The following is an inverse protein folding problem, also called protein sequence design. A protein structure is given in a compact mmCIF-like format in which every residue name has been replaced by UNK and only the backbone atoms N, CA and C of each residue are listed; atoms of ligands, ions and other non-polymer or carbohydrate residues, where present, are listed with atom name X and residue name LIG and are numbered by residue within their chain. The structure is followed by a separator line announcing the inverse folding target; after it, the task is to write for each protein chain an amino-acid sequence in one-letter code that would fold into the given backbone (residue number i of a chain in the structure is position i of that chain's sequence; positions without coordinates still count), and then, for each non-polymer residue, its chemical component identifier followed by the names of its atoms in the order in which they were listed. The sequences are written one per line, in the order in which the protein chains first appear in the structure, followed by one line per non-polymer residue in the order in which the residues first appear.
data_IF_127274631995
#
_entry.id   IF_127274631995
#
_cell.length_a   1.000
_cell.length_b   1.000
_cell.length_c   1.000
_cell.angle_alpha   90.00
_cell.angle_beta   90.00
_cell.angle_gamma   90.00
#
_symmetry.space_group_name_H-M   'P 1'
#
loop_
_entity.id
_entity.type
_entity.pdbx_description
1 polymer ?
#
# COMPACT_ATOMS: atom_id res chain seq x y z
N UNK A 1 14.66 -7.38 -16.25
CA UNK A 1 16.34 -7.67 -14.79
C UNK A 1 15.68 -8.82 -13.89
N UNK A 2 14.68 -9.46 -14.05
CA UNK A 2 13.91 -10.51 -13.39
C UNK A 2 14.56 -10.45 -11.67
N UNK A 3 14.61 -9.14 -11.03
CA UNK A 3 14.87 -8.87 -9.82
C UNK A 3 13.47 -9.43 -8.61
N UNK A 4 13.06 -10.32 -8.93
CA UNK A 4 11.84 -10.94 -8.37
C UNK A 4 11.88 -12.60 -8.74
N UNK A 5 13.05 -12.88 -9.25
CA UNK A 5 12.95 -14.22 -9.93
C UNK A 5 12.59 -15.11 -9.09
N UNK A 6 11.74 -16.07 -9.24
CA UNK A 6 11.69 -17.40 -8.18
C UNK A 6 10.93 -16.98 -7.08
N UNK A 7 10.25 -15.41 -6.71
CA UNK A 7 9.60 -15.27 -5.46
C UNK A 7 8.43 -15.04 -6.21
N UNK A 8 7.82 -15.40 -4.58
CA UNK A 8 6.26 -14.95 -4.86
C UNK A 8 5.46 -14.04 -4.10
N UNK A 9 5.02 -13.12 -4.85
CA UNK A 9 4.51 -11.77 -4.44
C UNK A 9 2.91 -11.65 -4.05
N UNK A 10 2.36 -11.28 -3.14
CA UNK A 10 0.87 -11.15 -2.60
C UNK A 10 0.51 -9.28 -2.18
N UNK A 11 -0.16 -9.24 -3.72
CA UNK A 11 -0.48 -7.57 -3.92
C UNK A 11 -2.17 -7.72 -3.12
N UNK A 12 -2.19 -6.58 -2.41
CA UNK A 12 -3.39 -5.91 -1.98
C UNK A 12 -3.97 -4.55 -2.51
N UNK A 13 -5.31 -4.39 -2.89
CA UNK A 13 -5.52 -2.98 -3.74
C UNK A 13 -5.04 -3.49 -5.34
N UNK A 14 -5.02 -4.55 -5.88
CA UNK A 14 -3.87 -4.68 -7.39
C UNK A 14 -5.23 -4.71 -8.04
N UNK A 15 -6.90 -4.06 -8.16
CA UNK A 15 -7.32 -3.78 -9.58
C UNK A 15 -7.00 -2.38 -9.84
N UNK A 16 -6.48 -1.63 -9.54
CA UNK A 16 -5.89 0.03 -10.08
C UNK A 16 -4.66 0.59 -9.44
N UNK A 17 -4.55 1.72 -10.09
CA UNK A 17 -3.21 2.63 -9.28
C UNK A 17 -2.45 2.13 -8.79
N UNK A 18 -1.78 2.18 -7.59
CA UNK A 18 -0.71 2.11 -6.94
C UNK A 18 -0.19 0.21 -7.00
N UNK A 19 -1.54 -0.80 -6.58
CA UNK A 19 -1.53 -2.00 -6.66
C UNK A 19 -1.03 -2.76 -7.76
N UNK A 20 -1.80 -2.12 -8.73
CA UNK A 20 -2.28 -2.53 -10.20
C UNK A 20 -0.48 -2.50 -10.77
N UNK A 21 -0.40 -1.10 -11.25
CA UNK A 21 1.01 -0.50 -11.40
C UNK A 21 2.29 -1.93 -11.02
N UNK A 22 1.98 -1.89 -9.09
CA UNK A 22 3.11 -2.78 -8.70
C UNK A 22 2.85 -4.39 -9.22
N UNK A 23 1.61 -5.08 -9.37
CA UNK A 23 1.61 -6.51 -9.81
C UNK A 23 2.18 -6.84 -11.44
N UNK A 24 1.57 -5.51 -11.80
CA UNK A 24 2.40 -5.10 -13.49
C UNK A 24 4.05 -5.75 -13.65
N UNK A 25 4.55 -4.60 -12.58
CA UNK A 25 6.14 -4.69 -12.26
C UNK A 25 6.57 -5.78 -12.23
N UNK A 26 6.04 -6.23 -10.90
CA UNK A 26 6.74 -7.66 -10.61
C UNK A 26 6.59 -8.68 -11.45
N UNK A 27 5.35 -8.57 -11.98
CA UNK A 27 5.66 -9.66 -13.12
C UNK A 27 6.25 -9.67 -14.29
N UNK A 28 6.37 -8.26 -14.46
CA UNK A 28 7.98 -8.19 -15.65
C UNK A 28 9.28 -8.41 -14.99
N UNK A 29 9.46 -8.40 -13.72
CA UNK A 29 11.00 -8.60 -12.77
C UNK A 29 10.83 -10.05 -12.43
N UNK A 30 9.51 -10.84 -12.92
CA UNK A 30 9.91 -12.35 -12.63
C UNK A 30 9.43 -13.06 -11.75
N UNK A 31 8.57 -12.34 -10.75
CA UNK A 31 7.77 -12.99 -9.85
C UNK A 31 6.47 -13.53 -10.43
N UNK A 32 5.81 -14.60 -9.77
CA UNK A 32 4.65 -15.15 -9.24
C UNK A 32 4.35 -14.36 -8.45
N UNK A 33 2.51 -13.61 -8.64
CA UNK A 33 2.09 -12.91 -8.58
C UNK A 33 0.56 -13.65 -8.21
N UNK A 34 0.06 -13.23 -7.10
CA UNK A 34 -0.78 -13.28 -6.45
C UNK A 34 -1.31 -12.24 -6.16
N UNK A 35 -3.02 -11.75 -7.02
CA UNK A 35 -3.49 -10.05 -7.02
C UNK A 35 -4.85 -10.15 -6.07
N UNK A 36 -4.87 -9.43 -5.24
CA UNK A 36 -5.94 -9.41 -4.45
C UNK A 36 -6.82 -8.01 -4.31
N UNK A 37 -8.01 -8.02 -5.09
CA UNK A 37 -8.71 -6.83 -4.66
C UNK A 37 -10.65 -7.06 -4.45
N UNK A 38 -11.06 -6.46 -3.98
CA UNK A 38 -12.79 -6.26 -3.99
C UNK A 38 -13.35 -6.34 -5.23
N UNK A 39 -12.66 -5.42 -6.16
CA UNK A 39 -13.84 -4.84 -7.81
C UNK A 39 -12.49 -6.01 -8.55
N UNK A 40 -14.31 -7.21 -8.66
CA UNK A 40 -13.81 -8.29 -9.76
C UNK A 40 -13.74 -7.90 -11.28
N UNK A 41 -14.13 -7.09 -11.26
CA UNK A 41 -14.33 -6.32 -13.25
C UNK A 41 -12.93 -6.13 -13.67
N UNK A 42 -12.39 -5.02 -12.79
CA UNK A 42 -10.72 -4.44 -12.84
C UNK A 42 -10.03 -5.68 -12.64
N UNK A 43 -9.94 -6.27 -11.72
CA UNK A 43 -9.55 -7.69 -11.35
C UNK A 43 -8.92 -8.36 -12.51
N UNK A 44 -10.27 -8.75 -13.37
CA UNK A 44 -10.36 -9.81 -13.63
C UNK A 44 -9.25 -9.15 -15.56
N UNK A 45 -8.88 -8.44 -15.46
CA UNK A 45 -8.61 -6.96 -16.52
C UNK A 45 -6.87 -7.47 -16.44
N UNK A 46 -6.31 -8.30 -15.30
CA UNK A 46 -4.80 -8.20 -14.75
C UNK A 46 -4.81 -9.96 -15.67
N UNK A 47 -3.34 -9.27 -16.67
CA UNK A 47 -3.03 -11.09 -16.90
C UNK A 47 -1.12 -11.44 -16.60
N UNK A 48 -1.31 -12.88 -16.46
CA UNK A 48 -0.49 -13.39 -15.81
C UNK A 48 -0.10 -13.58 -15.03
N UNK A 49 -1.41 -13.47 -14.06
CA UNK A 49 -0.98 -13.49 -12.04
C UNK A 49 -2.49 -14.41 -11.77
N UNK A 50 -1.94 -14.53 -10.40
CA UNK A 50 -3.49 -15.15 -10.12
C UNK A 50 -4.05 -14.15 -9.37
N UNK A 51 -5.61 -14.16 -10.02
CA UNK A 51 -6.43 -13.19 -9.17
C UNK A 51 -7.56 -13.64 -8.34
N UNK A 52 -7.73 -12.75 -7.39
CA UNK A 52 -8.85 -13.34 -5.88
C UNK A 52 -9.28 -12.13 -5.89
N UNK A 53 -10.84 -11.93 -6.11
CA UNK A 53 -11.84 -11.41 -5.28
C UNK A 53 -12.03 -11.41 -3.67
N UNK A 54 -11.70 -10.71 -2.78
CA UNK A 54 -11.54 -10.12 -1.53
C UNK A 54 -11.44 -9.29 -0.89
N UNK A 55 -13.02 -9.43 -0.15
CA UNK A 55 -12.87 -8.66 1.05
C UNK A 55 -12.02 -8.13 2.05
N UNK A 56 -11.53 -7.63 1.95
CA UNK A 56 -9.83 -7.16 3.34
C UNK A 56 -10.25 -6.87 4.65
N UNK A 57 -11.94 -6.62 4.68
CA UNK A 57 -12.64 -6.11 6.27
C UNK A 57 -13.11 -7.88 6.55
N UNK A 58 -13.28 -8.85 6.06
CA UNK A 58 -13.89 -9.88 6.04
C UNK A 58 -12.60 -10.79 7.11
N UNK A 59 -12.44 -10.47 8.21
CA UNK A 59 -11.62 -11.35 8.76
C UNK A 59 -11.07 -12.71 8.56
N UNK A 60 -12.43 -13.52 8.53
CA UNK A 60 -12.87 -15.07 7.96
C UNK A 60 -12.36 -15.21 6.29
N UNK A 61 -12.42 -14.59 5.34
CA UNK A 61 -11.62 -14.71 4.33
C UNK A 61 -10.45 -14.49 4.09
N UNK A 62 -9.87 -13.48 4.79
CA UNK A 62 -8.30 -13.00 5.04
C UNK A 62 -7.79 -14.47 5.83
N UNK A 63 -7.98 -14.75 6.89
CA UNK A 63 -7.71 -15.82 7.66
C UNK A 63 -7.12 -16.76 6.83
N UNK A 64 -8.19 -17.28 6.28
CA UNK A 64 -8.59 -18.71 5.21
C UNK A 64 -7.18 -18.34 3.99
N UNK A 65 -7.09 -17.59 3.74
CA UNK A 65 -6.17 -17.10 2.62
C UNK A 65 -4.80 -17.92 2.82
N UNK A 66 -4.37 -17.96 4.18
CA UNK A 66 -2.95 -18.22 4.68
C UNK A 66 -2.70 -19.78 4.03
N UNK A 67 -4.15 -20.17 4.26
CA UNK A 67 -3.93 -21.74 3.92
C UNK A 67 -4.19 -22.10 2.56
N UNK A 68 -4.62 -21.12 1.89
CA UNK A 68 -5.33 -21.17 0.36
C UNK A 68 -4.31 -20.69 -0.59
N UNK A 69 -3.24 -19.74 -0.21
CA UNK A 69 -2.23 -19.35 -1.09
C UNK A 69 -0.60 -19.66 -0.34
N UNK A 70 -0.44 -20.34 0.62
CA UNK A 70 0.64 -20.85 1.27
C UNK A 70 1.59 -19.95 1.72
N UNK A 71 2.85 -20.48 2.04
CA UNK A 71 3.98 -19.30 1.37
C UNK A 71 4.16 -18.27 0.70
N UNK A 72 4.31 -17.11 1.40
CA UNK A 72 5.15 -16.07 0.12
C UNK A 72 6.00 -15.42 0.51
N UNK A 73 7.11 -14.77 -0.06
CA UNK A 73 8.33 -14.35 -0.63
C UNK A 73 7.81 -12.59 -0.14
N UNK A 74 7.05 -11.89 -0.82
CA UNK A 74 6.63 -10.73 -0.73
C UNK A 74 5.32 -10.20 -0.41
N UNK A 75 4.77 -9.28 0.43
CA UNK A 75 3.41 -9.08 1.01
C UNK A 75 3.62 -7.20 0.66
N UNK A 76 2.36 -7.02 -0.10
CA UNK A 76 2.46 -5.67 -0.67
C UNK A 76 1.18 -5.01 0.18
N UNK A 77 0.96 -4.25 1.44
CA UNK A 77 -0.29 -3.73 1.50
C UNK A 77 -0.57 -2.78 0.67
N UNK A 78 -1.52 -2.72 -0.15
CA UNK A 78 -1.65 -1.17 -0.70
C UNK A 78 -3.32 -0.43 -1.12
N UNK A 79 -3.71 -1.59 -0.63
CA UNK A 79 -5.43 -1.40 -0.51
C UNK A 79 -5.45 -0.73 0.92
N UNK A 80 -6.74 0.25 0.50
CA UNK A 80 -6.82 1.71 1.51
C UNK A 80 -7.54 2.39 1.21
N UNK A 81 -7.84 3.16 2.01
CA UNK A 81 -9.07 4.16 1.63
C UNK A 81 -8.81 5.78 2.71
N UNK A 82 -9.21 6.49 1.77
CA UNK A 82 -9.33 8.12 1.87
C UNK A 82 -10.54 8.57 2.03
N UNK A 83 -10.50 8.82 3.87
CA UNK A 83 -11.64 9.91 3.96
C UNK A 83 -11.26 11.45 4.19
N UNK A 84 -11.99 12.03 4.27
CA UNK A 84 -12.24 13.45 3.69
C UNK A 84 -12.78 14.21 4.67
N UNK A 85 -12.25 15.00 5.75
CA UNK A 85 -13.12 15.34 7.00
C UNK A 85 -12.01 16.10 7.53
N UNK A 86 -12.42 17.43 8.99
CA UNK A 86 -11.88 17.75 9.62
C UNK A 86 -12.10 16.87 11.50
N UNK A 87 -11.45 17.08 12.57
CA UNK A 87 -11.78 16.36 13.27
C UNK A 87 -13.40 16.15 14.00
N UNK A 88 -13.98 17.64 13.51
CA UNK A 88 -15.41 18.11 13.70
C UNK A 88 -16.64 17.33 12.71
N UNK A 89 -15.84 17.33 11.45
CA UNK A 89 -17.07 16.90 10.51
C UNK A 89 -16.60 14.77 10.15
N UNK A 90 -15.46 14.75 10.59
CA UNK A 90 -15.44 13.02 10.45
C UNK A 90 -16.22 12.46 11.03
N UNK A 91 -17.64 11.62 10.27
CA UNK A 91 -18.27 10.69 10.89
C UNK A 91 -17.15 9.81 11.39
N UNK A 92 -17.90 9.20 12.41
CA UNK A 92 -17.42 7.60 13.21
C UNK A 92 -17.45 6.32 12.15
N UNK A 93 -18.40 6.64 11.12
CA UNK A 93 -18.30 5.50 10.15
C UNK A 93 -16.61 5.66 9.22
N UNK A 94 -16.49 6.81 8.54
CA UNK A 94 -15.64 7.14 8.19
C UNK A 94 -13.94 7.04 8.69
N UNK A 95 -14.49 6.70 10.27
CA UNK A 95 -13.18 6.83 10.90
C UNK A 95 -13.02 5.35 11.62
N UNK A 96 -14.21 4.61 11.36
CA UNK A 96 -13.94 3.48 11.57
C UNK A 96 -13.08 2.91 10.56
N UNK A 97 -13.67 2.82 9.30
CA UNK A 97 -13.33 2.07 7.97
C UNK A 97 -12.30 2.59 7.52
N UNK A 98 -11.63 3.87 8.04
CA UNK A 98 -10.41 4.39 7.81
C UNK A 98 -8.87 3.38 8.78
N UNK A 99 -9.28 3.09 9.96
CA UNK A 99 -8.94 2.14 10.72
C UNK A 99 -8.86 0.78 9.87
N UNK A 100 -9.86 0.43 9.69
CA UNK A 100 -10.53 -1.04 9.34
C UNK A 100 -9.84 -2.00 8.08
N UNK A 101 -9.71 -0.52 7.32
CA UNK A 101 -8.77 -0.72 5.96
C UNK A 101 -7.58 -0.48 5.77
N UNK A 102 -7.16 1.22 6.79
CA UNK A 102 -5.73 1.38 6.22
C UNK A 102 -4.61 0.60 7.08
N UNK A 103 -5.40 -0.07 8.40
CA UNK A 103 -4.61 -0.45 9.38
C UNK A 103 -4.66 -2.17 9.54
N UNK A 104 -6.19 -2.17 10.04
CA UNK A 104 -6.25 -4.02 10.27
C UNK A 104 -6.54 -4.38 9.97
N UNK A 105 -7.18 -4.23 8.17
CA UNK A 105 -6.43 -5.02 7.73
C UNK A 105 -5.33 -5.54 6.75
N UNK A 106 -4.48 -4.51 6.73
CA UNK A 106 -2.46 -4.80 6.99
C UNK A 106 -2.46 -5.81 8.07
N UNK A 107 -2.55 -5.31 9.17
CA UNK A 107 -2.19 -6.26 10.48
C UNK A 107 -2.80 -7.69 10.09
N UNK A 108 -4.32 -7.51 9.87
CA UNK A 108 -4.45 -9.03 9.39
C UNK A 108 -3.30 -9.90 8.53
N UNK A 109 -3.65 -9.23 7.08
CA UNK A 109 -2.60 -10.17 6.21
C UNK A 109 -0.92 -10.15 6.71
N UNK A 110 -0.88 -8.92 7.60
CA UNK A 110 0.61 -9.46 8.00
C UNK A 110 0.70 -10.35 8.64
N UNK A 111 -0.27 -11.06 9.54
CA UNK A 111 -0.69 -11.91 10.94
C UNK A 111 -0.46 -13.19 9.78
N UNK A 112 -1.38 -13.61 8.78
CA UNK A 112 -1.91 -14.52 7.74
C UNK A 112 -0.67 -15.21 7.52
N UNK A 113 0.48 -14.38 7.35
CA UNK A 113 1.74 -14.77 6.05
C UNK A 113 2.37 -14.93 6.87
N UNK A 114 2.91 -13.90 7.87
CA UNK A 114 4.01 -13.86 8.84
C UNK A 114 4.63 -14.94 9.31
N UNK A 115 3.79 -15.97 9.86
CA UNK A 115 4.20 -17.76 10.17
C UNK A 115 4.85 -18.21 9.10
N UNK A 116 4.65 -18.44 7.95
CA UNK A 116 5.04 -19.07 6.51
C UNK A 116 6.84 -18.04 6.10
N UNK A 117 6.56 -17.13 6.38
CA UNK A 117 7.48 -16.38 6.02
C UNK A 117 8.82 -16.22 7.03
N UNK A 118 8.63 -16.58 8.36
CA UNK A 118 9.92 -17.19 9.07
C UNK A 118 9.71 -18.32 9.26
N UNK A 119 9.09 -19.11 8.64
CA UNK A 119 9.33 -20.93 8.49
C UNK A 119 10.20 -21.06 7.17
N UNK A 120 10.22 -19.86 6.43
CA UNK A 120 10.69 -20.12 5.03
C UNK A 120 12.35 -19.25 5.31
N UNK A 121 12.86 -18.89 6.48
CA UNK A 121 13.86 -18.18 6.68
C UNK A 121 14.13 -16.40 6.50
N UNK A 122 12.45 -16.11 5.67
CA UNK A 122 12.57 -14.66 5.64
C UNK A 122 11.24 -13.98 4.56
N UNK A 123 11.74 -12.85 4.53
CA UNK A 123 10.31 -11.93 3.18
C UNK A 123 10.20 -10.70 3.72
N UNK A 124 9.70 -10.14 2.78
CA UNK A 124 9.57 -8.66 2.65
C UNK A 124 8.23 -8.26 2.59
N UNK A 125 7.55 -7.01 3.31
CA UNK A 125 6.48 -6.90 3.71
C UNK A 125 6.50 -4.84 3.51
N UNK A 126 5.68 -4.73 2.48
CA UNK A 126 5.69 -3.39 2.04
C UNK A 126 4.52 -2.81 1.95
N UNK A 127 4.07 -1.90 3.27
CA UNK A 127 3.17 -1.02 3.32
C UNK A 127 2.82 0.51 2.61
N UNK A 128 1.96 0.59 1.93
CA UNK A 128 1.83 2.21 1.27
C UNK A 128 0.80 2.86 2.46
N UNK A 129 1.75 3.31 3.06
CA UNK A 129 1.52 4.71 3.91
C UNK A 129 1.20 5.64 2.97
N UNK A 130 1.30 6.76 3.20
CA UNK A 130 1.34 8.47 3.06
C UNK A 130 2.48 9.25 3.47
N UNK A 131 2.57 10.56 2.88
CA UNK A 131 3.35 11.35 3.60
C UNK A 131 2.37 11.84 4.61
N UNK A 132 0.67 11.99 4.11
CA UNK A 132 -0.06 12.19 5.16
C UNK A 132 -0.45 11.52 6.25
N UNK A 133 -0.10 12.15 7.78
CA UNK A 133 -0.41 11.47 8.52
C UNK A 133 1.15 10.20 8.73
N UNK A 134 2.01 10.21 8.49
CA UNK A 134 3.00 9.51 8.84
C UNK A 134 4.48 10.40 8.76
N UNK A 135 4.22 11.12 8.27
CA UNK A 135 5.08 12.51 8.11
C UNK A 135 4.92 13.98 8.35
N UNK A 136 3.82 14.31 8.06
CA UNK A 136 3.07 15.53 8.17
C UNK A 136 1.88 15.22 7.92
N UNK A 137 1.00 16.45 8.93
CA UNK A 137 -0.20 16.84 9.05
C UNK A 137 -0.69 17.51 7.81
N UNK A 138 -2.33 16.97 7.13
CA UNK A 138 -2.72 17.84 5.76
C UNK A 138 -4.29 17.93 6.19
N UNK A 139 -4.90 19.08 6.03
CA UNK A 139 -6.14 19.62 6.41
C UNK A 139 -7.03 18.60 5.47
N UNK A 140 -8.19 18.67 6.35
CA UNK A 140 -9.15 17.97 5.99
C UNK A 140 -9.12 16.17 5.19
N UNK A 141 -8.20 15.96 6.28
CA UNK A 141 -7.62 14.24 6.29
C UNK A 141 -7.51 13.58 7.67
N UNK A 142 -8.48 14.17 8.45
CA UNK A 142 -7.92 13.85 10.46
C UNK A 142 -7.98 12.10 10.11
N UNK A 143 -9.31 11.52 9.85
CA UNK A 143 -9.20 10.06 9.98
C UNK A 143 -8.43 9.00 9.48
N UNK A 144 -8.06 9.98 7.94
CA UNK A 144 -7.11 9.32 6.91
C UNK A 144 -5.57 9.15 7.64
N UNK A 145 -5.14 10.65 8.29
CA UNK A 145 -3.73 10.76 8.07
C UNK A 145 -3.48 9.91 9.97
N UNK A 146 -4.40 10.04 10.44
CA UNK A 146 -4.56 9.30 11.95
C UNK A 146 -4.19 7.80 11.56
N UNK A 147 -4.76 7.46 10.77
CA UNK A 147 -4.63 5.73 9.95
C UNK A 147 -3.70 5.29 9.38
N UNK A 148 -3.14 6.60 8.60
CA UNK A 148 -1.41 6.21 7.87
C UNK A 148 -0.19 6.39 8.93
N UNK A 149 -0.29 7.45 10.13
CA UNK A 149 0.09 7.47 11.50
C UNK A 149 0.41 5.93 11.79
N UNK A 150 -0.56 5.33 11.99
CA UNK A 150 -0.91 3.87 12.85
C UNK A 150 -0.22 3.12 12.06
N UNK A 151 -0.52 2.95 10.42
CA UNK A 151 0.16 1.94 10.26
C UNK A 151 1.76 2.61 9.78
N UNK A 152 2.46 3.65 9.76
CA UNK A 152 3.69 3.87 10.25
C UNK A 152 4.41 3.32 11.72
N UNK A 153 3.44 3.24 12.42
CA UNK A 153 3.80 2.65 14.25
C UNK A 153 3.75 1.15 13.64
N UNK A 154 2.91 0.23 13.16
CA UNK A 154 2.85 -1.23 12.95
C UNK A 154 3.72 -1.67 12.07
N UNK A 155 4.32 -0.81 10.91
CA UNK A 155 5.67 -0.88 10.37
C UNK A 155 6.76 -1.04 10.83
N UNK A 156 7.21 -0.25 11.66
CA UNK A 156 8.06 -0.42 12.90
C UNK A 156 8.40 -1.29 14.24
N UNK A 157 7.18 -1.90 14.62
CA UNK A 157 6.74 -2.71 15.59
C UNK A 157 6.82 -4.15 14.71
N UNK A 158 6.54 -4.21 13.77
CA UNK A 158 6.71 -5.52 13.18
C UNK A 158 8.49 -5.73 12.33
N UNK A 159 8.68 -4.34 11.93
CA UNK A 159 10.37 -4.45 11.11
C UNK A 159 11.20 -4.84 12.32
N UNK A 160 10.76 -4.70 13.94
CA UNK A 160 11.65 -4.99 15.01
C UNK A 160 11.95 -6.21 15.73
N UNK A 161 10.61 -6.45 15.54
CA UNK A 161 9.91 -8.27 16.41
C UNK A 161 10.21 -9.05 15.40
N UNK A 162 10.93 -8.63 14.04
CA UNK A 162 10.58 -9.81 12.94
C UNK A 162 12.32 -10.12 12.62
N UNK A 163 12.97 -9.24 12.29
CA UNK A 163 14.45 -8.64 11.74
C UNK A 163 15.18 -10.11 11.91
N UNK A 164 15.70 -10.36 12.87
CA UNK A 164 16.13 -11.45 13.61
C UNK A 164 15.73 -12.87 12.74
N UNK A 165 14.49 -12.87 12.56
CA UNK A 165 13.99 -14.03 11.58
C UNK A 165 14.03 -13.91 10.26
N UNK A 166 14.99 -12.74 9.43
CA UNK A 166 15.10 -12.58 8.11
C UNK A 166 14.05 -11.83 7.54
N UNK A 167 12.87 -11.13 7.94
CA UNK A 167 11.75 -10.80 7.45
C UNK A 167 12.04 -9.19 7.49
N UNK A 168 11.74 -8.40 6.24
CA UNK A 168 12.04 -7.11 6.60
C UNK A 168 10.72 -6.50 6.43
N UNK A 169 10.22 -5.21 7.11
CA UNK A 169 9.07 -4.44 6.88
C UNK A 169 9.48 -3.16 6.91
N UNK A 170 8.87 -2.56 5.97
CA UNK A 170 9.05 -0.91 5.71
C UNK A 170 7.26 -0.73 4.90
N UNK A 171 7.54 0.81 5.10
CA UNK A 171 6.64 1.86 4.46
C UNK A 171 7.09 2.76 3.06
N UNK A 172 6.49 2.97 2.38
CA UNK A 172 6.28 3.95 1.26
C UNK A 172 5.42 4.67 1.73
N UNK A 173 5.90 5.84 1.27
CA UNK A 173 4.80 7.26 2.11
C UNK A 173 4.62 8.02 0.84
N UNK A 174 3.91 7.57 -0.13
CA UNK A 174 3.09 8.46 -1.28
C UNK A 174 3.03 9.93 -0.95
N UNK A 175 3.47 10.90 -2.17
CA UNK A 175 2.69 12.43 -2.15
C UNK A 175 1.42 12.04 -2.88
N UNK A 176 0.68 13.27 -3.59
CA UNK A 176 -0.11 12.76 -4.67
C UNK A 176 0.04 11.93 -5.72
N UNK A 177 -0.77 11.27 -6.08
CA UNK A 177 -0.47 10.39 -6.96
C UNK A 177 -1.95 10.06 -8.08
N UNK A 178 -1.33 10.09 -9.24
CA UNK A 178 -2.67 9.50 -10.30
C UNK A 178 -2.76 8.11 -10.05
N UNK A 179 -4.35 8.58 -10.08
CA UNK A 179 -5.27 7.23 -9.85
C UNK A 179 -6.63 7.46 -10.30
N UNK A 180 -7.65 6.38 -10.59
CA UNK A 180 -9.00 6.72 -10.80
C UNK A 180 -9.35 7.12 -9.21
N UNK A 181 -8.85 6.34 -7.93
CA UNK A 181 -9.48 7.15 -7.10
C UNK A 181 -9.27 8.52 -6.51
N UNK A 182 -7.97 9.29 -7.13
CA UNK A 182 -8.01 10.90 -7.21
C UNK A 182 -8.90 11.27 -8.26
N UNK A 183 -9.39 10.93 -9.36
CA UNK A 183 -9.91 12.01 -10.35
C UNK A 183 -11.02 11.46 -9.84
N UNK A 184 -11.63 10.73 -9.05
CA UNK A 184 -13.45 10.50 -8.66
C UNK A 184 -13.08 11.67 -7.31
N UNK A 185 -12.03 12.08 -6.51
CA UNK A 185 -11.84 12.73 -5.46
C UNK A 185 -11.84 14.27 -6.16
N UNK A 186 -11.71 14.27 -7.07
CA UNK A 186 -10.87 15.71 -7.82
C UNK A 186 -12.69 16.10 -8.65
N UNK A 187 -13.56 15.00 -9.21
CA UNK A 187 -14.64 15.58 -9.91
C UNK A 187 -15.57 15.85 -8.89
N UNK A 188 -15.29 15.20 -7.58
CA UNK A 188 -16.86 15.47 -6.68
C UNK A 188 -16.32 16.89 -5.76
N UNK A 189 -15.23 17.47 -6.58
CA UNK A 189 -15.18 18.88 -5.93
C UNK A 189 -15.37 20.03 -6.38
N UNK A 190 -16.43 19.72 -7.59
CA UNK A 190 -16.89 20.68 -8.36
C UNK A 190 -16.37 21.57 -9.36
N UNK A 191 -14.86 21.28 -8.65
CA UNK A 191 -14.32 22.03 -9.87
C UNK A 191 -12.50 21.12 -9.93
N UNK A 192 -12.78 20.21 -10.86
CA UNK A 192 -12.12 19.31 -10.83
C UNK A 192 -10.33 19.90 -11.37
N UNK A 193 -10.79 20.72 -11.77
CA UNK A 193 -9.32 21.63 -12.70
C UNK A 193 -8.39 22.68 -11.69
N UNK A 194 -9.27 23.58 -10.93
CA UNK A 194 -8.73 23.91 -9.45
C UNK A 194 -8.04 22.97 -8.81
N UNK A 195 -8.88 22.24 -8.34
CA UNK A 195 -8.39 20.82 -7.65
C UNK A 195 -7.20 20.50 -8.02
N UNK A 196 -7.15 19.82 -9.29
CA UNK A 196 -6.00 19.06 -9.53
C UNK A 196 -5.09 20.33 -9.43
N UNK A 197 -5.18 21.60 -9.91
CA UNK A 197 -3.97 22.69 -9.65
C UNK A 197 -3.25 22.93 -8.10
N UNK A 198 -4.07 22.69 -7.31
CA UNK A 198 -4.19 22.67 -5.58
C UNK A 198 -3.28 21.51 -5.32
N UNK A 199 -3.46 20.24 -5.90
CA UNK A 199 -2.67 19.50 -5.81
C UNK A 199 -1.08 18.99 -6.23
N UNK A 200 -1.24 19.64 -7.78
CA UNK A 200 0.11 19.72 -8.00
C UNK A 200 1.15 20.50 -6.95
N UNK A 201 0.44 22.07 -6.81
CA UNK A 201 1.04 23.02 -5.92
C UNK A 201 1.93 22.41 -5.02
N UNK A 202 1.39 21.23 -3.91
CA UNK A 202 1.63 20.69 -2.76
C UNK A 202 3.30 20.32 -3.23
N UNK A 203 3.20 19.64 -4.36
CA UNK A 203 4.46 19.12 -4.89
C UNK A 203 5.68 20.24 -5.66
N UNK A 204 6.61 20.58 -5.00
CA UNK A 204 7.97 21.31 -5.36
C UNK A 204 8.44 20.91 -6.89
N UNK A 205 8.30 19.45 -7.03
CA UNK A 205 8.69 19.06 -8.40
C UNK A 205 7.69 19.54 -9.82
N UNK A 206 6.31 20.01 -9.04
CA UNK A 206 5.76 21.23 -10.16
C UNK A 206 4.45 19.99 -10.58
N UNK A 207 4.44 18.61 -10.61
CA UNK A 207 3.67 17.77 -11.10
C UNK A 207 3.10 16.28 -9.95
N UNK A 208 1.89 15.96 -10.19
CA UNK A 208 1.58 14.69 -9.61
C UNK A 208 2.34 13.62 -9.55
N UNK A 209 2.70 12.52 -8.56
CA UNK A 209 3.52 11.23 -9.09
C UNK A 209 2.39 10.13 -10.04
N UNK A 210 3.21 9.30 -10.44
CA UNK A 210 2.85 8.23 -10.94
C UNK A 210 2.60 6.87 -10.24
N UNK A 211 1.74 5.56 -10.59
CA UNK A 211 1.64 4.92 -10.09
C UNK A 211 2.91 3.63 -10.38
N UNK A 212 3.56 3.98 -11.71
CA UNK A 212 4.59 3.04 -11.64
C UNK A 212 5.68 3.45 -10.56
N UNK A 213 5.89 5.17 -10.68
CA UNK A 213 7.09 5.44 -9.75
C UNK A 213 6.94 4.94 -8.52
N UNK A 214 5.76 4.81 -7.54
CA UNK A 214 5.50 4.38 -6.38
C UNK A 214 5.63 2.63 -6.62
N UNK A 215 5.37 2.10 -7.77
CA UNK A 215 5.76 0.22 -7.60
C UNK A 215 7.10 -0.06 -7.92
N UNK A 216 7.86 0.86 -8.69
CA UNK A 216 9.72 0.62 -8.84
C UNK A 216 10.16 1.09 -7.10
N UNK A 217 9.67 1.65 -6.43
CA UNK A 217 10.32 1.64 -4.78
C UNK A 217 9.87 0.54 -3.85
N UNK A 218 8.33 -0.06 -4.50
CA UNK A 218 7.77 -0.84 -3.51
C UNK A 218 8.62 -2.52 -4.51
N UNK A 219 8.97 -2.15 -5.54
CA UNK A 219 9.91 -3.04 -6.34
C UNK A 219 11.81 -3.78 -5.56
N UNK A 220 12.07 -2.15 -5.28
CA UNK A 220 13.29 -2.16 -4.58
C UNK A 220 12.93 -2.87 -3.22
N UNK A 221 12.02 -1.93 -3.11
CA UNK A 221 11.86 -3.11 -0.89
C UNK A 221 11.64 -4.42 -1.16
N UNK A 222 10.71 -4.90 -1.95
CA UNK A 222 10.30 -6.12 -2.15
C UNK A 222 11.82 -7.12 -2.78
N UNK A 223 12.67 -6.81 -3.33
CA UNK A 223 14.00 -7.11 -3.29
C UNK A 223 14.87 -7.51 -2.68
N UNK A 224 16.29 -7.96 -2.73
CA UNK A 224 17.21 -8.52 -2.15
C UNK A 224 18.26 -7.19 -2.33
N UNK A 225 17.85 -6.32 -3.18
CA UNK A 225 19.06 -4.93 -3.32
C UNK A 225 18.54 -4.47 -1.82
N UNK A 226 17.61 -4.56 -1.18
CA UNK A 226 16.85 -3.23 -0.14
C UNK A 226 17.40 -4.64 1.18
N UNK A 227 18.27 -5.63 1.30
CA UNK A 227 18.38 -6.72 2.23
C UNK A 227 19.08 -5.82 3.57
N UNK A 228 19.59 -4.37 4.22
CA UNK A 228 19.90 -3.84 4.99
C UNK A 228 18.34 -2.67 5.42
N UNK A 229 17.50 -3.00 5.16
CA UNK A 229 16.09 -2.04 4.56
C UNK A 229 15.28 -2.51 5.81
N UNK A 230 14.78 -2.07 6.76
CA UNK A 230 13.89 -2.46 7.32
C UNK A 230 13.29 -1.42 8.42
N UNK A 231 12.00 -1.45 8.60
CA UNK A 231 11.48 -0.28 9.38
C UNK A 231 11.55 1.15 9.00
N UNK A 232 11.83 1.28 8.06
CA UNK A 232 12.11 2.82 7.28
C UNK A 232 10.40 2.94 6.64
N UNK A 233 10.30 4.26 6.93
CA UNK A 233 9.27 5.13 5.85
C UNK A 233 9.92 6.19 5.33
N UNK A 234 9.47 5.40 3.93
CA UNK A 234 10.71 5.94 2.75
C UNK A 234 9.34 6.91 1.81
N UNK A 235 9.85 8.33 1.94
CA UNK A 235 9.13 9.28 1.23
C UNK A 235 9.06 9.08 -0.27
N UNK A 236 8.04 9.71 -0.73
CA UNK A 236 8.29 9.52 -2.43
C UNK A 236 7.46 10.48 -3.38
N UNK A 237 7.20 11.57 -3.01
CA UNK A 237 6.78 12.81 -2.86
C UNK A 237 6.40 14.18 -3.51
N UNK A 238 7.57 14.12 -4.45
CA UNK A 238 7.71 15.04 -5.24
C UNK A 238 8.56 16.38 -4.27
N UNK A 239 8.82 15.91 -3.45
CA UNK A 239 9.57 17.07 -2.34
C UNK A 239 8.76 17.69 -1.16
N UNK A 240 7.40 17.24 -1.40
CA UNK A 240 5.67 17.46 -0.73
C UNK A 240 6.52 17.66 0.68
N UNK A 241 7.38 17.17 1.66
CA UNK A 241 7.28 16.91 2.55
C UNK A 241 8.79 18.10 3.55
N UNK A 242 9.15 18.22 2.15
CA UNK A 242 10.65 19.23 2.55
C UNK A 242 10.09 20.72 1.97
N UNK A 243 8.76 20.71 1.92
CA UNK A 243 8.57 22.62 1.76
C UNK A 243 8.10 23.44 2.83
#
# INVERSE_FOLDING_TARGET
MNRLAGKRALVTGAAQGIGRATVELFLREGAEVIALDVQAEALATLAGCRTKVVDLLDAVVVDALGTEVGTIDVLVNCAGYVDAGDLLSTEERGYRLSFDLNVDAAMRMIRTFLPGMIAAGGGSIVNVASVAGAMIGVPERFAYCVSKGALGGLTRSVAVDYVRHGVRCNAICPGTVQSPSLDQRLAATGDAEAARAAFIARQPMGRIGTAEEIAALALYLASDESSYITGSLMAIDGGWTMA
#
